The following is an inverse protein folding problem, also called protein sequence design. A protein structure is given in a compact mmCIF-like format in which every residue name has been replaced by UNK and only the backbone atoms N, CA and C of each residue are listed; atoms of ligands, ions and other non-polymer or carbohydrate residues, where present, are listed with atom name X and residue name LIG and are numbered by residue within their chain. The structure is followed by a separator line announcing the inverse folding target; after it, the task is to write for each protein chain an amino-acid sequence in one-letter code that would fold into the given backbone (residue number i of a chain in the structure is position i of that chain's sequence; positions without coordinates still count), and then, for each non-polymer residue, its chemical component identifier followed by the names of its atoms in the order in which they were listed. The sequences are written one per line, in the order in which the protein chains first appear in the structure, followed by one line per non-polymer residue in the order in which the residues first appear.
data_IF_528588126030
#
_entry.id   IF_528588126030
#
_cell.length_a   1.000
_cell.length_b   1.000
_cell.length_c   1.000
_cell.angle_alpha   90.00
_cell.angle_beta   90.00
_cell.angle_gamma   90.00
#
_symmetry.space_group_name_H-M   'P 1'
#
loop_
_entity.id
_entity.type
_entity.pdbx_description
1 polymer ?
#
# COMPACT_ATOMS: atom_id res chain seq x y z
N UNK A 1 -5.71 -2.25 -5.56
CA UNK A 1 -4.98 -0.89 -7.37
C UNK A 1 -3.87 -2.29 -7.97
N UNK A 2 -3.54 -2.85 -7.75
CA UNK A 2 -2.81 -3.81 -7.93
C UNK A 2 -2.99 -5.39 -9.27
N UNK A 3 -3.99 -5.67 -8.27
CA UNK A 3 -5.05 -6.14 -9.23
C UNK A 3 -5.64 -5.89 -10.33
N UNK A 4 -6.16 -4.35 -10.50
CA UNK A 4 -5.96 -3.75 -11.81
C UNK A 4 -5.33 -3.77 -12.85
N UNK A 5 -4.25 -3.26 -12.18
CA UNK A 5 -2.71 -3.78 -13.09
C UNK A 5 -2.49 -5.44 -14.01
N UNK A 6 -3.24 -6.15 -12.90
CA UNK A 6 -3.22 -7.68 -13.47
C UNK A 6 -3.73 -7.83 -14.55
N UNK A 7 -5.10 -7.82 -14.58
CA UNK A 7 -6.41 -7.82 -15.56
C UNK A 7 -5.64 -7.14 -16.65
N UNK A 8 -4.88 -5.74 -16.43
CA UNK A 8 -5.00 -4.93 -17.61
C UNK A 8 -3.83 -5.90 -18.76
N UNK A 9 -2.95 -6.17 -17.75
CA UNK A 9 -2.13 -7.18 -18.73
C UNK A 9 -2.94 -8.73 -19.39
N UNK A 10 -3.44 -9.24 -18.76
CA UNK A 10 -4.28 -10.40 -18.80
C UNK A 10 -5.04 -9.89 -20.28
N UNK A 11 -6.00 -8.64 -20.46
CA UNK A 11 -6.59 -8.13 -21.44
C UNK A 11 -5.54 -7.17 -22.38
N UNK A 12 -4.09 -7.87 -22.60
CA UNK A 12 -3.19 -7.16 -23.38
C UNK A 12 -3.20 -5.82 -23.32
N UNK A 13 -3.90 -5.00 -22.50
CA UNK A 13 -3.71 -3.66 -22.15
C UNK A 13 -2.38 -3.24 -21.86
N UNK A 14 -1.70 -2.63 -22.55
CA UNK A 14 -0.24 -2.05 -21.84
C UNK A 14 -0.50 -0.70 -21.10
N UNK A 15 -1.00 0.31 -21.97
CA UNK A 15 -1.52 1.34 -21.29
C UNK A 15 -2.30 1.27 -19.61
N UNK A 16 -3.37 0.31 -19.97
CA UNK A 16 -3.94 0.45 -18.39
C UNK A 16 -2.99 -0.42 -17.39
N UNK A 17 -1.87 -1.16 -17.87
CA UNK A 17 -0.81 -2.13 -16.58
C UNK A 17 -0.18 -1.10 -16.19
N UNK A 18 0.08 -0.07 -16.84
CA UNK A 18 1.30 1.30 -16.86
C UNK A 18 0.76 2.00 -15.65
N UNK A 19 -0.53 2.59 -16.07
CA UNK A 19 -1.23 3.18 -15.12
C UNK A 19 -1.66 2.90 -13.76
N UNK A 20 -2.07 1.42 -13.94
CA UNK A 20 -2.30 0.94 -12.45
C UNK A 20 -1.16 0.59 -11.89
N UNK A 21 -0.33 0.52 -12.44
CA UNK A 21 1.17 -0.10 -11.41
C UNK A 21 1.69 1.08 -10.90
N UNK A 22 1.76 2.53 -11.45
CA UNK A 22 1.90 3.67 -11.29
C UNK A 22 1.26 4.27 -10.74
N UNK A 23 0.08 3.83 -9.99
CA UNK A 23 -0.81 4.29 -9.02
C UNK A 23 -0.58 3.27 -8.16
N UNK A 24 -0.82 1.96 -7.83
CA UNK A 24 -0.19 1.50 -7.16
C UNK A 24 0.79 2.07 -6.44
N UNK A 25 2.23 2.17 -6.68
CA UNK A 25 3.43 2.83 -6.31
C UNK A 25 3.21 4.21 -5.82
N UNK A 26 2.32 4.72 -6.23
CA UNK A 26 2.09 6.35 -5.95
C UNK A 26 1.24 5.76 -4.38
N UNK A 27 0.45 5.20 -4.50
CA UNK A 27 -0.38 4.76 -3.27
C UNK A 27 0.42 4.51 -2.14
N UNK A 28 1.30 3.64 -2.06
CA UNK A 28 2.01 3.05 -1.43
C UNK A 28 3.59 4.00 -0.97
N UNK A 29 3.91 4.50 -1.68
CA UNK A 29 4.67 5.71 -1.45
C UNK A 29 3.85 6.89 -0.77
N UNK A 30 3.00 7.22 -0.77
CA UNK A 30 2.04 8.31 -0.16
C UNK A 30 2.00 7.17 1.51
N UNK A 31 1.47 6.70 1.40
CA UNK A 31 1.74 5.96 2.84
C UNK A 31 2.79 5.49 3.78
N UNK A 32 3.77 5.53 2.95
CA UNK A 32 4.95 5.31 3.69
C UNK A 32 5.60 6.92 3.76
N UNK A 33 5.31 7.82 3.14
CA UNK A 33 5.58 9.24 3.63
C UNK A 33 5.10 9.96 4.66
N UNK A 34 3.36 8.99 4.76
CA UNK A 34 2.36 9.64 6.08
C UNK A 34 2.83 8.73 7.42
N UNK A 35 3.41 7.91 7.37
CA UNK A 35 4.23 6.63 7.86
C UNK A 35 5.60 7.25 9.06
N UNK A 36 6.10 8.12 8.03
CA UNK A 36 7.86 8.73 8.10
C UNK A 36 7.23 10.08 9.01
N UNK A 37 6.12 10.41 8.73
CA UNK A 37 5.71 11.72 9.43
C UNK A 37 5.12 11.63 10.73
N UNK A 38 4.67 10.44 10.86
CA UNK A 38 4.13 10.01 11.84
C UNK A 38 4.95 9.73 12.95
N UNK A 39 5.50 9.05 12.36
CA UNK A 39 7.12 8.92 13.73
C UNK A 39 7.55 9.84 13.92
N UNK A 40 8.06 11.10 13.26
CA UNK A 40 8.99 12.61 12.94
C UNK A 40 8.00 13.21 14.14
N UNK A 41 6.92 12.70 14.23
CA UNK A 41 5.56 13.52 15.00
C UNK A 41 5.41 12.94 16.40
N UNK A 42 5.19 11.61 16.67
CA UNK A 42 5.39 10.73 17.79
C UNK A 42 6.38 10.82 18.89
N UNK A 43 8.06 11.16 17.78
CA UNK A 43 9.25 10.82 18.76
C UNK A 43 9.46 12.39 18.97
N UNK A 44 9.54 13.44 18.10
CA UNK A 44 9.59 14.88 18.54
C UNK A 44 8.62 15.91 19.25
N UNK A 45 7.07 15.90 18.86
CA UNK A 45 6.39 16.36 19.54
C UNK A 45 5.16 16.02 20.71
N UNK A 46 5.40 14.82 20.57
CA UNK A 46 5.03 13.85 21.66
C UNK A 46 5.88 13.21 22.81
N UNK A 47 7.44 13.17 22.50
CA UNK A 47 7.95 12.55 23.04
C UNK A 47 7.72 10.98 23.58
N UNK A 48 7.40 10.38 22.63
CA UNK A 48 6.65 8.85 22.71
C UNK A 48 7.98 8.09 21.36
N UNK A 49 8.93 7.65 22.47
CA UNK A 49 9.90 6.82 21.40
C UNK A 49 9.80 5.86 21.31
N UNK A 50 10.35 4.81 20.94
CA UNK A 50 10.37 3.26 20.93
C UNK A 50 10.70 2.38 22.18
N UNK A 51 11.23 3.08 22.95
CA UNK A 51 11.89 2.97 24.49
C UNK A 51 11.06 3.73 25.88
N UNK A 52 9.85 4.32 25.24
CA UNK A 52 9.26 5.37 26.40
C UNK A 52 8.04 4.47 27.17
N UNK A 53 7.30 3.41 26.35
CA UNK A 53 6.59 2.25 26.51
C UNK A 53 6.54 1.18 26.51
N UNK A 54 6.31 -0.17 26.77
CA UNK A 54 5.77 -1.12 26.36
C UNK A 54 4.99 -1.09 25.41
N UNK A 55 4.16 -0.78 25.29
CA UNK A 55 3.21 -0.26 23.93
C UNK A 55 3.88 0.52 22.87
N UNK A 56 4.47 1.20 23.04
CA UNK A 56 5.51 2.59 22.55
C UNK A 56 6.29 1.11 21.72
N UNK A 57 7.13 0.64 22.40
CA UNK A 57 8.24 -0.72 21.59
C UNK A 57 7.63 -1.35 20.70
N UNK A 58 6.22 -2.14 21.07
CA UNK A 58 4.90 -3.19 20.49
C UNK A 58 4.88 -2.63 19.15
N UNK A 59 4.28 -1.05 19.24
CA UNK A 59 3.53 -0.05 18.10
C UNK A 59 5.03 -0.20 17.18
N UNK A 60 6.22 0.66 17.70
CA UNK A 60 7.30 1.23 16.36
C UNK A 60 8.13 -0.35 15.93
N UNK A 61 7.79 -1.32 16.43
CA UNK A 61 8.32 -2.37 16.08
C UNK A 61 7.25 -3.37 15.09
N UNK A 62 6.29 -3.42 15.33
CA UNK A 62 5.50 -3.59 13.96
C UNK A 62 5.15 -3.08 13.13
N UNK A 63 4.91 -1.62 13.35
CA UNK A 63 4.47 -0.87 12.11
C UNK A 63 5.89 -0.51 11.19
N UNK A 64 7.15 -0.72 12.46
CA UNK A 64 8.60 -0.58 11.34
C UNK A 64 8.73 -1.92 10.60
N UNK A 65 8.72 -2.90 11.06
CA UNK A 65 8.93 -4.46 10.09
C UNK A 65 8.07 -4.27 9.17
N UNK A 66 6.65 -4.00 9.42
CA UNK A 66 5.73 -3.58 8.10
C UNK A 66 6.24 -2.89 7.16
N UNK A 67 6.38 -1.15 7.67
CA UNK A 67 7.22 -0.73 6.59
C UNK A 67 8.04 -0.63 6.14
N UNK A 68 9.58 -1.33 6.96
CA UNK A 68 10.25 -1.81 5.90
C UNK A 68 9.89 -3.00 4.64
N UNK A 69 8.94 -3.93 4.86
CA UNK A 69 7.99 -4.62 3.84
C UNK A 69 7.82 -3.49 2.50
N UNK A 70 6.85 -2.76 2.66
CA UNK A 70 6.01 -1.37 2.22
C UNK A 70 7.29 -1.21 1.05
N UNK A 71 8.44 -0.60 1.97
CA UNK A 71 9.67 0.25 0.96
C UNK A 71 10.19 -1.00 0.14
N UNK A 72 10.75 -2.38 0.53
CA UNK A 72 10.85 -3.01 -0.52
C UNK A 72 10.17 -3.25 -1.60
N UNK A 73 8.52 -3.52 -1.07
CA UNK A 73 7.84 -3.71 -1.82
C UNK A 73 7.55 -2.45 -3.44
N UNK A 74 8.05 -1.10 -2.77
CA UNK A 74 7.90 -0.22 -3.66
C UNK A 74 9.05 -0.32 -4.18
N UNK A 75 10.13 -0.84 -4.41
CA UNK A 75 11.49 -1.30 -4.95
C UNK A 75 10.74 -2.00 -6.16
N UNK A 76 10.44 -3.50 -5.51
CA UNK A 76 10.03 -4.54 -6.80
C UNK A 76 9.32 -3.92 -7.33
N UNK A 77 7.84 -3.02 -7.17
CA UNK A 77 6.85 -2.76 -7.98
C UNK A 77 7.55 -1.29 -8.91
N UNK A 78 8.68 -0.91 -8.65
CA UNK A 78 9.07 0.14 -9.50
C UNK A 78 10.39 -0.69 -10.62
N UNK A 79 10.62 -1.51 -9.89
CA UNK A 79 11.42 -2.58 -11.05
C UNK A 79 10.43 -3.23 -12.23
N UNK A 80 9.35 -3.82 -11.61
CA UNK A 80 8.20 -3.98 -12.65
C UNK A 80 7.29 -2.97 -12.99
N UNK A 81 7.63 -1.99 -13.02
CA UNK A 81 7.07 -1.12 -13.78
C UNK A 81 8.03 -0.46 -14.95
N UNK A 82 9.35 -0.41 -14.69
CA UNK A 82 10.32 -0.63 -15.49
C UNK A 82 10.74 -1.64 -16.80
N UNK A 83 10.58 -2.66 -16.29
CA UNK A 83 9.96 -3.92 -16.84
C UNK A 83 9.12 -4.06 -17.36
N UNK A 84 8.25 -3.59 -17.82
CA UNK A 84 6.70 -3.55 -18.17
C UNK A 84 6.81 -2.47 -19.23
N UNK A 85 7.05 -1.21 -18.83
CA UNK A 85 7.39 -0.14 -19.70
C UNK A 85 8.48 -0.93 -21.23
N UNK A 86 9.29 -1.79 -20.52
CA UNK A 86 10.15 -2.30 -21.84
C UNK A 86 9.55 -3.42 -22.15
N UNK A 87 8.29 -3.68 -22.07
CA UNK A 87 7.13 -4.56 -22.72
C UNK A 87 7.79 -5.77 -22.45
N UNK A 88 8.68 -6.42 -21.27
CA UNK A 88 9.21 -8.07 -20.51
C UNK A 88 7.53 -9.24 -20.41
N UNK A 89 6.61 -7.98 -20.36
CA UNK A 89 5.07 -8.94 -19.58
C UNK A 89 4.23 -8.58 -20.63
N UNK A 90 3.49 -10.09 -20.86
CA UNK A 90 2.63 -10.13 -22.03
C UNK A 90 1.27 -11.45 -21.25
N UNK A 91 0.36 -11.04 -22.08
CA UNK A 91 -0.86 -12.02 -21.45
C UNK A 91 -0.56 -13.16 -21.23
N UNK A 92 0.16 -13.90 -22.06
CA UNK A 92 0.95 -15.66 -22.01
C UNK A 92 1.25 -16.03 -20.23
N UNK A 93 1.09 -17.39 -20.18
CA UNK A 93 1.68 -17.45 -18.79
C UNK A 93 3.18 -17.49 -18.69
N UNK A 94 4.09 -17.83 -19.69
CA UNK A 94 5.34 -17.52 -19.26
C UNK A 94 5.73 -16.16 -19.17
N UNK A 95 4.93 -15.25 -19.84
CA UNK A 95 5.13 -13.96 -19.81
C UNK A 95 4.55 -12.89 -18.49
N UNK A 96 3.63 -13.67 -17.82
CA UNK A 96 3.02 -12.90 -16.61
C UNK A 96 3.08 -13.28 -15.39
N UNK A 97 3.98 -14.74 -14.89
CA UNK A 97 4.14 -15.01 -13.86
C UNK A 97 4.76 -14.48 -12.36
N UNK A 98 5.96 -13.95 -13.58
CA UNK A 98 6.82 -12.53 -12.16
C UNK A 98 5.98 -11.80 -12.02
N UNK A 99 5.27 -11.21 -12.69
CA UNK A 99 4.12 -9.64 -12.59
C UNK A 99 3.31 -10.45 -11.03
N UNK A 100 2.32 -11.74 -11.49
CA UNK A 100 1.07 -12.27 -10.82
C UNK A 100 2.32 -12.76 -9.18
N UNK A 101 3.52 -13.18 -8.97
CA UNK A 101 4.27 -13.18 -7.74
C UNK A 101 4.28 -12.15 -6.95
N UNK A 102 4.75 -10.74 -7.38
CA UNK A 102 5.03 -9.80 -7.42
C UNK A 102 3.20 -8.54 -7.00
N UNK A 103 2.40 -9.22 -7.36
CA UNK A 103 0.77 -8.86 -7.14
C UNK A 103 0.71 -9.45 -5.59
N UNK A 104 1.03 -10.60 -5.53
CA UNK A 104 0.80 -11.73 -4.54
C UNK A 104 1.61 -11.19 -3.55
N UNK A 105 2.48 -10.54 -3.68
CA UNK A 105 3.73 -10.30 -2.23
C UNK A 105 2.87 -8.52 -2.09
N UNK A 106 3.04 -8.24 -3.08
CA UNK A 106 1.68 -6.69 -2.42
C UNK A 106 0.50 -6.73 -1.87
N UNK A 107 -0.28 -7.52 -2.19
CA UNK A 107 -1.50 -8.14 -1.70
C UNK A 107 -1.11 -8.44 -0.20
N UNK A 108 -0.01 -9.43 -0.23
CA UNK A 108 0.32 -10.18 1.43
C UNK A 108 0.70 -8.61 2.30
N UNK A 109 1.39 -8.03 1.89
CA UNK A 109 1.33 -6.91 2.39
C UNK A 109 0.37 -5.77 3.16
N UNK A 110 -0.98 -5.61 1.84
CA UNK A 110 -1.65 -4.86 2.40
C UNK A 110 -2.58 -5.54 3.20
N UNK A 111 -2.67 -6.82 3.45
CA UNK A 111 -3.01 -7.46 4.38
C UNK A 111 -2.79 -7.83 5.47
N UNK A 112 -1.54 -7.95 5.84
CA UNK A 112 -1.18 -7.58 6.89
C UNK A 112 -1.33 -6.11 7.36
N UNK A 113 -0.81 -5.10 6.48
CA UNK A 113 -1.62 -3.81 7.32
C UNK A 113 -2.85 -3.93 8.26
N UNK A 114 -3.83 -4.57 7.36
CA UNK A 114 -5.19 -4.40 7.78
C UNK A 114 -5.33 -4.90 9.46
N UNK A 115 -4.44 -6.48 9.57
CA UNK A 115 -4.23 -6.60 10.87
C UNK A 115 -3.70 -5.78 11.60
N UNK A 116 -2.38 -5.38 11.43
CA UNK A 116 -1.53 -4.19 12.31
C UNK A 116 -2.23 -3.07 12.32
N UNK A 117 -3.30 -2.40 11.48
CA UNK A 117 -3.96 -1.54 11.90
C UNK A 117 -5.08 -1.91 12.96
N UNK A 118 -5.69 -2.78 12.53
CA UNK A 118 -6.76 -3.73 13.70
C UNK A 118 -6.14 -3.88 15.41
N UNK A 119 -4.95 -4.45 14.71
CA UNK A 119 -4.39 -4.34 16.44
C UNK A 119 -3.92 -3.02 17.35
N UNK A 120 -3.85 -2.44 16.07
CA UNK A 120 -2.80 -0.92 17.16
C UNK A 120 -3.55 -0.24 17.51
N UNK A 121 -4.84 0.40 16.52
CA UNK A 121 -5.30 1.23 16.62
C UNK A 121 -7.08 1.17 16.92
N UNK A 122 -7.52 0.24 16.91
CA UNK A 122 -9.30 0.13 17.10
C UNK A 122 -9.30 -0.17 18.73
N UNK A 123 -8.65 -1.15 19.75
CA UNK A 123 -9.32 -1.82 20.83
C UNK A 123 -8.67 -0.39 21.40
N UNK A 124 -9.48 0.07 22.44
CA UNK A 124 -9.34 0.97 23.78
C UNK A 124 -8.54 2.95 23.33
N UNK A 125 -7.65 2.73 22.32
CA UNK A 125 -7.58 3.95 22.00
C UNK A 125 -8.38 4.87 21.18
N UNK A 126 -9.17 4.39 20.67
CA UNK A 126 -10.21 5.01 18.96
C UNK A 126 -10.53 6.52 19.68
N UNK A 127 -10.35 7.06 20.98
CA UNK A 127 -10.92 8.30 20.96
C UNK A 127 -9.53 9.08 21.11
N UNK A 128 -8.32 8.87 21.00
CA UNK A 128 -6.88 9.22 21.60
C UNK A 128 -6.66 9.21 19.46
N UNK A 129 -7.20 8.10 18.71
CA UNK A 129 -6.27 8.34 17.38
C UNK A 129 -7.32 9.03 16.81
N UNK A 130 -9.04 8.37 16.71
CA UNK A 130 -9.96 9.14 15.84
C UNK A 130 -9.49 10.73 15.20
N UNK A 131 -9.12 11.63 16.63
CA UNK A 131 -8.93 13.06 16.49
C UNK A 131 -7.72 13.31 15.79
N UNK A 132 -6.81 12.73 15.62
CA UNK A 132 -5.33 12.74 14.85
C UNK A 132 -5.35 12.58 13.07
N UNK A 133 -5.68 13.71 12.47
CA UNK A 133 -5.40 13.87 11.19
C UNK A 133 -4.90 12.50 10.21
N UNK A 134 -3.71 12.30 11.06
CA UNK A 134 -2.70 10.79 10.53
C UNK A 134 -3.61 9.74 10.51
N UNK A 135 -3.92 9.38 11.79
CA UNK A 135 -4.89 8.01 11.79
C UNK A 135 -5.91 7.84 10.53
N UNK A 136 -6.48 9.22 9.93
CA UNK A 136 -6.89 9.15 8.19
C UNK A 136 -6.24 8.82 7.56
N UNK A 137 -4.89 9.18 8.02
CA UNK A 137 -3.72 8.69 6.70
C UNK A 137 -3.96 7.54 6.15
N UNK A 138 -3.75 6.95 7.41
CA UNK A 138 -4.15 4.93 7.87
C UNK A 138 -5.44 5.19 7.02
N UNK A 139 -6.42 5.30 7.46
CA UNK A 139 -7.84 4.73 7.03
C UNK A 139 -7.98 5.37 5.62
N UNK A 140 -7.85 6.24 5.35
CA UNK A 140 -7.95 7.06 3.49
C UNK A 140 -7.43 6.18 2.57
N UNK A 141 -5.81 5.87 3.13
CA UNK A 141 -5.10 4.76 2.20
C UNK A 141 -6.33 3.27 2.05
N UNK A 142 -6.66 2.55 3.00
CA UNK A 142 -7.94 1.48 3.15
C UNK A 142 -8.76 2.14 2.29
N UNK A 143 -9.35 3.28 2.30
CA UNK A 143 -10.70 3.10 1.61
C UNK A 143 -10.12 3.83 0.20
N UNK A 144 -9.23 4.48 -0.14
CA UNK A 144 -9.05 4.47 -1.43
C UNK A 144 -8.75 2.88 -2.13
N UNK A 145 -8.62 2.37 -1.33
CA UNK A 145 -7.72 0.85 -1.82
C UNK A 145 -8.88 0.06 -1.95
N UNK A 146 -9.78 0.04 -1.79
CA UNK A 146 -10.96 -0.88 -1.44
C UNK A 146 -12.22 0.03 -2.23
N UNK A 147 -11.95 1.60 -2.69
CA UNK A 147 -13.20 1.90 -3.39
C UNK A 147 -12.62 2.71 -4.86
N UNK A 148 -11.15 2.79 -5.13
CA UNK A 148 -10.93 2.89 -6.01
C UNK A 148 -11.91 2.50 -7.38
N UNK A 149 -12.22 0.73 -7.78
CA UNK A 149 -12.82 0.20 -8.72
C UNK A 149 -14.25 1.13 -8.85
N UNK A 150 -14.85 1.81 -7.86
CA UNK A 150 -16.26 2.25 -7.64
C UNK A 150 -16.22 3.39 -8.35
N UNK A 151 -15.00 4.10 -7.83
CA UNK A 151 -14.33 5.70 -8.45
C UNK A 151 -14.60 5.58 -10.18
N UNK A 152 -13.62 5.06 -10.32
CA UNK A 152 -12.82 4.72 -12.21
C UNK A 152 -14.04 4.33 -13.11
N UNK A 153 -14.68 3.01 -12.37
CA UNK A 153 -15.69 2.14 -13.13
C UNK A 153 -16.95 3.13 -13.59
N UNK A 154 -17.29 4.00 -13.00
CA UNK A 154 -18.31 5.22 -13.63
C UNK A 154 -17.55 5.56 -14.68
N UNK A 155 -16.78 5.59 -15.85
CA UNK A 155 -16.21 6.08 -16.83
C UNK A 155 -15.85 5.29 -17.91
N UNK A 156 -16.19 3.64 -18.22
CA UNK A 156 -15.86 3.00 -18.93
C UNK A 156 -16.78 2.89 -20.24
N UNK A 157 -16.91 3.16 -21.18
CA UNK A 157 -18.28 2.59 -22.17
C UNK A 157 -18.50 1.42 -22.17
N UNK A 158 -19.50 0.62 -21.78
CA UNK A 158 -19.69 -0.34 -22.39
C UNK A 158 -19.97 -0.68 -23.87
N UNK A 159 -18.81 -1.72 -24.39
CA UNK A 159 -18.83 -1.61 -26.54
C UNK A 159 -18.86 -3.50 -26.12
#
# INVERSE_FOLDING_TARGET
TIHYAEIALLRGSRGGMKLWLALTILLGGTFLGIQIAEYTKLIGDEFLGPTTSAYSSVFFSLTGIHGSHVFVGLILLTVMLVRTMRGHYGPSPDKHVGFRTMSIYWHFVDVVWIFVFGLLYVPGNWDRWSEKPIFFGGAIVIILLLNLPKLIGKGAPRH
#
